data_IF_103625227575
#
_entry.id   IF_103625227575
#
_cell.length_a   1.000
_cell.length_b   1.000
_cell.length_c   1.000
_cell.angle_alpha   90.00
_cell.angle_beta   90.00
_cell.angle_gamma   90.00
#
_symmetry.space_group_name_H-M   'P 1'
#
loop_
_entity.id
_entity.type
_entity.pdbx_description
1 polymer ?
#
# COMPACT_ATOMS: atom_id res chain seq x y z
N UNK A 1 -22.70 11.66 -6.43
CA UNK A 1 -22.76 10.68 -5.86
C UNK A 1 -20.94 10.95 -4.78
N UNK A 2 -20.99 10.26 -4.00
CA UNK A 2 -19.40 10.11 -3.16
C UNK A 2 -19.16 9.19 -3.76
N UNK A 3 -17.94 9.23 -4.63
CA UNK A 3 -17.23 7.51 -5.44
C UNK A 3 -15.70 7.85 -4.07
N UNK A 4 -15.91 6.84 -3.08
CA UNK A 4 -15.07 6.60 -2.21
C UNK A 4 -14.46 4.94 -3.08
N UNK A 5 -13.73 5.08 -4.38
CA UNK A 5 -13.27 3.53 -4.41
C UNK A 5 -12.66 3.05 -3.84
N UNK A 6 -12.41 3.30 -2.60
CA UNK A 6 -11.15 2.45 -1.73
C UNK A 6 -11.95 1.02 -1.02
N UNK A 7 -11.18 -0.21 -1.22
CA UNK A 7 -11.63 -1.37 -1.11
C UNK A 7 -11.06 -1.43 0.54
N UNK A 8 -11.53 -1.80 1.48
CA UNK A 8 -10.89 -2.07 3.35
C UNK A 8 -10.64 -3.49 2.99
N UNK A 9 -9.04 -3.64 3.25
CA UNK A 9 -8.47 -4.80 3.55
C UNK A 9 -8.10 -5.64 4.85
N UNK A 10 -8.14 -6.59 5.17
CA UNK A 10 -7.35 -7.03 6.63
C UNK A 10 -5.84 -7.69 6.13
N UNK A 11 -4.90 -7.13 6.69
CA UNK A 11 -4.11 -8.06 6.50
C UNK A 11 -2.88 -7.74 8.01
N UNK A 12 -2.78 -10.05 8.34
CA UNK A 12 -1.27 -9.50 9.14
C UNK A 12 -0.15 -8.97 8.46
N UNK A 13 0.61 -8.75 9.32
CA UNK A 13 1.82 -8.16 9.14
C UNK A 13 2.96 -8.69 10.81
N UNK A 14 4.13 -8.42 10.24
CA UNK A 14 4.95 -8.03 11.73
C UNK A 14 4.62 -7.03 12.42
N UNK A 15 4.64 -6.98 13.81
CA UNK A 15 4.55 -5.69 14.76
C UNK A 15 5.07 -4.71 14.56
N UNK A 16 6.54 -5.29 14.37
CA UNK A 16 7.48 -4.62 14.04
C UNK A 16 7.69 -3.23 12.89
N UNK A 17 7.48 -4.59 11.91
CA UNK A 17 7.23 -3.46 10.52
C UNK A 17 5.81 -2.18 10.52
N UNK A 18 4.86 -2.93 11.06
CA UNK A 18 3.68 -1.90 11.07
C UNK A 18 4.02 -0.84 12.28
N UNK A 19 4.94 -0.85 13.42
CA UNK A 19 5.57 0.54 14.09
C UNK A 19 6.28 1.16 13.08
N UNK A 20 7.26 0.84 13.12
CA UNK A 20 7.68 1.48 11.75
C UNK A 20 7.23 2.37 10.40
N UNK A 21 6.50 1.40 9.51
CA UNK A 21 5.15 2.08 8.67
C UNK A 21 4.34 3.35 9.91
N UNK A 22 3.92 2.95 11.00
CA UNK A 22 2.96 4.15 11.64
C UNK A 22 4.26 5.38 12.05
N UNK A 23 5.37 5.25 12.53
CA UNK A 23 6.36 6.26 12.64
C UNK A 23 6.81 7.10 11.02
N UNK A 24 6.92 6.71 10.07
CA UNK A 24 7.27 7.37 8.76
C UNK A 24 5.93 7.50 7.87
N UNK A 25 4.94 7.47 8.10
CA UNK A 25 3.41 7.90 8.05
C UNK A 25 3.14 8.82 8.67
N UNK A 26 3.53 9.39 10.28
CA UNK A 26 3.59 10.87 10.65
C UNK A 26 4.39 11.67 10.07
N UNK A 27 5.95 11.25 9.64
CA UNK A 27 6.97 12.15 9.28
C UNK A 27 6.04 12.48 7.97
N UNK A 28 5.87 11.97 7.30
CA UNK A 28 5.56 12.41 5.65
C UNK A 28 4.61 12.80 5.85
N UNK A 29 3.57 13.14 7.35
CA UNK A 29 2.23 13.79 6.64
C UNK A 29 1.16 13.26 6.24
N UNK A 30 1.46 11.55 6.09
CA UNK A 30 0.43 10.53 5.26
C UNK A 30 -0.08 10.01 6.24
N UNK A 31 -2.18 8.88 5.84
CA UNK A 31 -2.11 8.34 6.69
C UNK A 31 -1.46 6.90 6.22
N UNK A 32 -1.43 6.25 7.08
CA UNK A 32 -1.04 4.53 6.93
C UNK A 32 -1.83 4.09 5.98
N UNK A 33 -2.77 4.24 5.39
CA UNK A 33 -3.36 3.77 3.95
C UNK A 33 -2.56 4.70 2.71
N UNK A 34 -2.02 5.81 2.84
CA UNK A 34 -1.59 6.20 1.75
C UNK A 34 -0.06 5.98 1.83
N UNK A 35 0.25 5.55 2.75
CA UNK A 35 1.69 5.30 2.61
C UNK A 35 1.51 3.76 2.31
N UNK A 36 0.63 2.90 2.59
CA UNK A 36 0.76 1.19 2.15
C UNK A 36 0.58 1.56 0.35
N UNK A 37 -0.09 2.14 -0.50
CA UNK A 37 -0.56 2.36 -1.29
C UNK A 37 1.19 3.26 -2.19
N UNK A 38 1.62 3.81 -1.81
CA UNK A 38 2.82 4.19 -2.17
C UNK A 38 3.36 3.77 -2.37
N UNK A 39 4.02 2.60 -1.18
CA UNK A 39 4.78 1.89 -1.08
C UNK A 39 4.82 0.46 -2.15
N UNK A 40 3.24 0.18 -2.34
CA UNK A 40 2.41 -0.74 -3.18
C UNK A 40 3.09 -0.55 -5.01
N UNK A 41 2.51 0.92 -5.08
CA UNK A 41 3.16 1.74 -6.34
C UNK A 41 4.41 1.71 -6.27
N UNK A 42 4.81 1.81 -5.57
CA UNK A 42 6.52 1.90 -6.30
C UNK A 42 7.04 0.70 -6.47
N UNK A 43 6.63 -0.73 -5.92
CA UNK A 43 7.09 -1.75 -5.81
C UNK A 43 6.46 -2.37 -7.24
N UNK A 44 5.45 -1.95 -8.18
CA UNK A 44 4.86 -2.11 -9.10
C UNK A 44 6.33 -2.54 -10.53
N UNK A 45 6.07 -3.15 -11.27
CA UNK A 45 6.88 -3.24 -12.63
C UNK A 45 6.64 -1.79 -13.34
N UNK A 46 7.23 -1.74 -13.86
CA UNK A 46 7.55 -0.43 -14.91
C UNK A 46 6.29 -0.83 -16.16
N UNK A 47 6.55 -2.10 -16.41
CA UNK A 47 5.69 -3.04 -17.47
C UNK A 47 5.67 -4.08 -16.57
N UNK A 48 3.78 -4.45 -16.35
CA UNK A 48 3.22 -5.82 -16.01
C UNK A 48 3.06 -6.66 -17.15
N UNK A 49 4.15 -7.66 -17.35
CA UNK A 49 3.86 -8.36 -18.86
C UNK A 49 3.00 -9.57 -18.22
N UNK A 50 1.93 -9.39 -18.23
CA UNK A 50 0.98 -10.47 -18.64
C UNK A 50 0.85 -11.61 -18.47
N UNK A 51 1.59 -12.26 -18.95
CA UNK A 51 1.84 -13.64 -19.82
C UNK A 51 0.81 -14.51 -19.39
N UNK A 52 -0.46 -14.80 -20.34
CA UNK A 52 -1.20 -15.73 -20.23
C UNK A 52 -0.14 -17.36 -20.10
N UNK A 53 -0.05 -17.56 -18.86
CA UNK A 53 0.44 -19.35 -18.29
C UNK A 53 -0.62 -20.32 -19.41
N UNK A 54 -0.08 -20.97 -20.59
CA UNK A 54 -0.69 -21.63 -21.33
C UNK A 54 -1.35 -22.75 -20.22
#
# INVERSE_FOLDING_TARGET
MTTNNKQRVTLFVNPSILKQARAQAVVEELSLTALVEKSLTSYLPKETIIKKVV
#
